data_IF_114814764731
#
_entry.id   IF_114814764731
#
_cell.length_a   1.000
_cell.length_b   1.000
_cell.length_c   1.000
_cell.angle_alpha   90.00
_cell.angle_beta   90.00
_cell.angle_gamma   90.00
#
_symmetry.space_group_name_H-M   'P 1'
#
loop_
_entity.id
_entity.type
_entity.pdbx_description
1 polymer ?
#
# COMPACT_ATOMS: atom_id res chain seq x y z
N UNK A 1 -17.39 16.90 -33.39
CA UNK A 1 -17.18 15.89 -32.13
C UNK A 1 -15.87 16.23 -31.47
N UNK A 2 -15.99 16.41 -30.41
CA UNK A 2 -14.98 17.15 -29.12
C UNK A 2 -14.07 16.16 -29.22
N UNK A 3 -13.00 16.52 -29.32
CA UNK A 3 -12.13 15.69 -29.00
C UNK A 3 -11.75 16.02 -27.78
N UNK A 4 -12.04 14.87 -26.76
CA UNK A 4 -11.37 15.03 -25.47
C UNK A 4 -9.94 14.36 -25.11
N UNK A 5 -8.95 14.93 -24.87
CA UNK A 5 -7.48 14.85 -24.75
C UNK A 5 -7.86 13.84 -23.85
N UNK A 6 -6.44 12.61 -24.01
CA UNK A 6 -6.20 11.78 -23.26
C UNK A 6 -5.86 12.50 -21.60
N UNK A 7 -6.78 12.23 -20.31
CA UNK A 7 -6.45 12.92 -19.49
C UNK A 7 -5.51 11.48 -18.81
N UNK A 8 -4.18 12.40 -18.75
CA UNK A 8 -3.07 11.32 -18.21
C UNK A 8 -3.60 10.76 -16.54
N UNK A 9 -3.23 9.42 -17.18
CA UNK A 9 -4.17 8.35 -16.33
C UNK A 9 -3.11 8.75 -14.93
N UNK A 10 -3.72 8.73 -13.71
CA UNK A 10 -3.05 9.33 -12.67
C UNK A 10 -2.64 7.83 -11.72
N UNK A 11 -1.18 8.00 -11.29
CA UNK A 11 -0.39 7.41 -10.49
C UNK A 11 -1.36 6.92 -9.37
N UNK A 12 -1.27 5.65 -8.44
CA UNK A 12 -2.00 4.94 -7.55
C UNK A 12 -1.91 6.55 -6.29
N UNK A 13 -0.72 7.01 -6.18
CA UNK A 13 -0.68 8.35 -5.19
C UNK A 13 -1.77 9.60 -5.85
N UNK A 14 -1.85 9.58 -7.53
CA UNK A 14 -2.82 10.75 -7.40
C UNK A 14 -4.52 10.55 -7.63
N UNK A 15 -4.81 9.08 -7.89
CA UNK A 15 -5.95 8.63 -7.34
C UNK A 15 -6.16 8.52 -5.89
N UNK A 16 -5.06 8.44 -5.16
CA UNK A 16 -5.47 8.19 -3.43
C UNK A 16 -5.55 9.63 -3.02
N UNK A 17 -4.86 10.49 -3.55
CA UNK A 17 -5.31 12.22 -3.03
C UNK A 17 -6.15 12.69 -3.28
N UNK A 18 -6.74 12.18 -4.83
CA UNK A 18 -8.43 12.85 -5.40
C UNK A 18 -9.14 12.17 -4.04
N UNK A 19 -9.41 11.02 -3.85
CA UNK A 19 -10.11 10.17 -3.26
C UNK A 19 -10.31 10.79 -1.88
N UNK A 20 -9.32 11.07 -1.18
CA UNK A 20 -9.00 11.51 -0.05
C UNK A 20 -9.17 13.45 0.49
N UNK A 21 -9.45 13.54 -1.39
CA UNK A 21 -9.21 15.04 -1.30
C UNK A 21 -8.27 15.95 -0.63
N UNK A 22 -6.34 15.56 -0.92
CA UNK A 22 -5.94 16.18 -0.27
C UNK A 22 -4.61 16.17 -1.37
N UNK A 23 -3.68 17.59 -0.87
CA UNK A 23 -3.14 17.90 -2.14
C UNK A 23 -1.15 17.40 -1.73
N UNK A 24 -0.61 17.41 -3.10
CA UNK A 24 0.64 16.74 -2.46
C UNK A 24 1.21 17.79 -1.18
N UNK A 25 0.96 18.93 -1.54
CA UNK A 25 1.34 20.44 -0.69
C UNK A 25 1.22 20.26 0.79
N UNK A 26 -0.01 19.46 1.15
CA UNK A 26 -0.22 19.25 2.15
C UNK A 26 0.71 18.44 3.04
N UNK A 27 1.43 17.72 2.66
CA UNK A 27 2.46 16.82 3.06
C UNK A 27 4.04 17.30 3.50
N UNK A 28 4.20 17.34 4.90
CA UNK A 28 5.44 17.83 5.50
C UNK A 28 6.31 16.65 5.93
N UNK A 29 7.51 16.58 5.92
CA UNK A 29 8.13 15.49 6.41
C UNK A 29 8.28 15.67 8.09
N UNK A 30 7.50 14.25 8.77
CA UNK A 30 7.98 14.07 10.04
C UNK A 30 8.89 13.26 10.27
N UNK A 31 9.74 13.97 11.63
CA UNK A 31 10.40 12.88 12.56
C UNK A 31 11.89 12.85 11.32
N UNK A 32 12.59 12.64 11.61
CA UNK A 32 14.18 11.93 11.14
C UNK A 32 14.17 10.84 10.22
N UNK A 33 14.87 10.86 9.29
CA UNK A 33 15.10 9.54 8.37
C UNK A 33 15.84 8.26 8.88
N UNK A 34 15.59 7.42 8.77
CA UNK A 34 15.74 6.11 10.06
C UNK A 34 16.25 5.00 8.76
N UNK A 35 17.50 4.57 9.28
CA UNK A 35 18.38 3.43 8.18
C UNK A 35 17.74 2.20 9.47
N UNK A 36 17.08 1.40 8.38
CA UNK A 36 16.84 -0.18 9.14
C UNK A 36 17.70 -1.24 8.49
N UNK A 37 18.26 -1.84 8.87
CA UNK A 37 18.51 -3.20 8.91
C UNK A 37 17.53 -3.99 8.76
N UNK A 38 17.34 -4.80 7.68
CA UNK A 38 16.20 -5.69 7.31
C UNK A 38 16.71 -7.02 6.98
N UNK A 39 16.38 -8.07 7.24
CA UNK A 39 16.68 -9.47 6.82
C UNK A 39 15.62 -9.88 5.99
N UNK A 40 15.98 -10.44 4.75
CA UNK A 40 15.47 -10.91 3.70
C UNK A 40 15.27 -12.82 4.05
N UNK A 41 13.88 -13.09 3.68
CA UNK A 41 13.52 -14.56 4.11
C UNK A 41 12.73 -14.67 3.05
N UNK A 42 12.83 -15.94 2.69
CA UNK A 42 11.53 -16.63 1.58
C UNK A 42 10.24 -16.52 1.63
N UNK A 43 9.50 -16.14 0.56
CA UNK A 43 8.10 -15.46 0.44
C UNK A 43 7.27 -16.96 0.69
N UNK A 44 6.67 -17.50 1.97
CA UNK A 44 6.17 -18.43 2.05
C UNK A 44 4.58 -17.93 1.49
N UNK A 45 4.18 -17.64 0.46
CA UNK A 45 2.72 -18.48 0.11
C UNK A 45 3.02 -19.85 -0.88
N UNK A 46 1.50 -20.43 -0.73
CA UNK A 46 1.77 -21.50 -1.71
C UNK A 46 1.33 -21.22 -2.59
N UNK A 47 1.68 -21.98 -3.85
CA UNK A 47 1.41 -21.26 -5.80
C UNK A 47 0.02 -20.91 -5.51
N UNK A 48 -1.01 -21.38 -4.91
CA UNK A 48 -2.15 -20.95 -4.57
C UNK A 48 -2.70 -19.83 -4.68
N UNK A 49 -2.61 -19.29 -3.60
CA UNK A 49 -2.37 -18.22 -2.47
C UNK A 49 -1.89 -17.24 -3.46
N UNK A 50 -0.24 -17.44 -4.05
CA UNK A 50 0.24 -16.26 -4.89
C UNK A 50 -0.09 -16.19 -6.01
N UNK A 51 -1.31 -16.91 -6.93
CA UNK A 51 -1.92 -16.65 -7.50
C UNK A 51 -3.57 -15.81 -7.51
N UNK A 52 -3.76 -16.23 -6.01
CA UNK A 52 -5.26 -15.60 -6.18
C UNK A 52 -4.86 -14.08 -5.50
N UNK A 53 -3.43 -13.68 -5.05
CA UNK A 53 -2.91 -12.37 -4.70
C UNK A 53 -2.07 -11.59 -6.12
N UNK A 54 -2.22 -12.16 -6.93
CA UNK A 54 -1.14 -11.86 -8.31
C UNK A 54 -2.07 -10.43 -8.74
N UNK A 55 -3.10 -10.57 -9.05
CA UNK A 55 -3.89 -9.28 -9.65
C UNK A 55 -3.91 -7.89 -8.87
N UNK A 56 -3.33 -8.55 -7.47
CA UNK A 56 -3.28 -6.89 -6.68
C UNK A 56 -1.74 -6.44 -6.60
N UNK A 57 -0.75 -6.81 -7.08
CA UNK A 57 0.84 -6.57 -7.07
C UNK A 57 1.26 -5.27 -7.52
N UNK A 58 1.56 -4.76 -7.18
CA UNK A 58 1.99 -3.61 -7.72
C UNK A 58 3.85 -3.47 -7.69
N UNK A 59 4.25 -3.65 -8.76
CA UNK A 59 5.32 -3.94 -9.32
C UNK A 59 6.21 -2.48 -9.73
N UNK A 60 7.34 -2.59 -9.12
CA UNK A 60 8.21 -2.08 -9.69
C UNK A 60 8.25 -1.70 -11.41
N UNK A 61 8.70 -0.55 -11.75
CA UNK A 61 8.79 -0.18 -13.47
C UNK A 61 9.80 -0.99 -13.90
N UNK A 62 10.56 -1.77 -13.68
CA UNK A 62 11.52 -2.73 -14.49
C UNK A 62 11.00 -4.23 -13.62
N UNK A 63 10.23 -4.00 -13.28
CA UNK A 63 9.89 -5.69 -12.26
C UNK A 63 10.59 -6.34 -11.67
N UNK A 64 11.94 -6.08 -11.19
CA UNK A 64 12.46 -6.27 -10.25
C UNK A 64 12.21 -6.84 -8.84
N UNK A 65 10.98 -6.19 -8.30
CA UNK A 65 10.58 -6.09 -7.54
C UNK A 65 8.67 -6.28 -7.51
N UNK A 66 7.99 -6.21 -6.43
CA UNK A 66 6.66 -6.14 -6.21
C UNK A 66 6.55 -6.03 -4.56
N UNK A 67 5.61 -5.07 -4.21
CA UNK A 67 4.55 -4.57 -3.35
C UNK A 67 3.44 -5.77 -2.82
N UNK A 68 3.76 -6.44 -2.01
CA UNK A 68 2.83 -6.93 -1.07
C UNK A 68 1.81 -6.56 -0.12
N UNK A 69 0.82 -5.78 0.14
CA UNK A 69 0.00 -5.05 1.06
C UNK A 69 -1.25 -6.31 1.77
N UNK A 70 -1.05 -7.15 1.41
CA UNK A 70 -2.49 -7.80 1.30
C UNK A 70 -2.54 -9.12 1.87
N UNK A 71 -1.57 -9.64 1.56
CA UNK A 71 -1.64 -11.91 1.72
C UNK A 71 -1.25 -11.80 2.94
N UNK A 72 -1.00 -10.66 4.06
CA UNK A 72 -1.00 -10.42 5.29
C UNK A 72 -2.12 -10.82 6.02
N UNK A 73 -2.92 -9.75 5.46
CA UNK A 73 -4.18 -9.13 6.14
C UNK A 73 -5.45 -9.93 5.42
N UNK A 74 -5.61 -10.31 4.52
CA UNK A 74 -6.59 -10.48 3.84
C UNK A 74 -6.87 -12.67 3.51
N UNK A 75 -7.80 -13.02 4.12
CA UNK A 75 -7.87 -14.42 3.55
C UNK A 75 -9.04 -14.07 2.28
N UNK A 76 -8.05 -14.54 1.29
CA UNK A 76 -8.82 -14.58 -0.48
C UNK A 76 -9.47 -15.85 -0.58
N UNK A 77 -10.11 -16.17 -1.09
CA UNK A 77 -11.52 -17.64 -1.75
C UNK A 77 -11.61 -17.13 -2.71
N UNK A 78 -11.94 -17.91 -3.72
CA UNK A 78 -13.26 -17.96 -4.53
C UNK A 78 -14.25 -18.65 -4.39
N UNK A 79 -15.66 -17.58 -4.51
CA UNK A 79 -16.85 -18.32 -4.44
C UNK A 79 -17.55 -18.06 -6.31
N UNK A 80 -18.11 -18.46 -6.61
CA UNK A 80 -19.17 -18.63 -7.87
C UNK A 80 -18.03 -17.53 -8.73
N UNK A 81 -16.76 -17.95 -9.12
CA UNK A 81 -16.33 -16.90 -10.03
C UNK A 81 -15.53 -15.69 -9.30
N UNK A 82 -16.00 -15.10 -8.17
CA UNK A 82 -15.86 -13.69 -7.56
C UNK A 82 -14.76 -14.51 -6.62
N UNK A 83 -14.10 -12.98 -6.30
CA UNK A 83 -12.79 -13.13 -5.32
C UNK A 83 -13.90 -11.90 -3.92
N UNK A 84 -13.89 -13.25 -2.77
CA UNK A 84 -14.78 -12.81 -1.21
C UNK A 84 -13.04 -12.87 -0.23
N UNK A 85 -13.37 -11.86 0.53
CA UNK A 85 -12.75 -11.65 1.70
C UNK A 85 -13.45 -11.83 2.78
N UNK A 86 -13.42 -12.32 3.73
CA UNK A 86 -13.78 -12.62 5.11
C UNK A 86 -13.65 -12.06 6.27
N UNK A 87 -13.14 -10.82 6.22
CA UNK A 87 -12.58 -9.46 6.59
C UNK A 87 -11.62 -9.22 6.70
N UNK A 88 -10.49 -8.37 7.34
CA UNK A 88 -9.20 -7.74 7.49
C UNK A 88 -8.65 -8.30 8.65
N UNK A 89 -7.62 -8.49 8.95
CA UNK A 89 -6.54 -8.33 10.52
C UNK A 89 -6.59 -7.25 10.78
N UNK A 90 -6.43 -7.10 11.72
CA UNK A 90 -6.47 -5.23 12.99
C UNK A 90 -4.98 -5.16 11.83
N UNK A 91 -3.97 -5.87 12.01
CA UNK A 91 -2.38 -5.96 12.17
C UNK A 91 -2.89 -5.93 10.19
N UNK A 92 -1.89 -4.58 9.64
CA UNK A 92 -1.55 -5.13 7.90
C UNK A 92 -0.11 -5.08 8.16
N UNK A 93 0.67 -6.39 6.97
CA UNK A 93 2.10 -6.01 7.05
C UNK A 93 2.05 -6.01 5.40
N UNK A 94 3.34 -4.87 4.82
CA UNK A 94 3.73 -4.59 3.72
C UNK A 94 4.92 -4.96 3.09
N UNK A 95 5.24 -6.13 2.06
CA UNK A 95 6.08 -6.12 1.92
C UNK A 95 7.20 -5.91 0.24
N UNK A 96 8.27 -5.84 0.73
CA UNK A 96 8.86 -6.10 -1.00
C UNK A 96 9.61 -7.39 -1.50
N UNK A 97 8.82 -7.81 -2.73
CA UNK A 97 9.44 -9.07 -2.89
C UNK A 97 10.57 -8.99 -4.17
N UNK A 98 11.35 -9.77 -4.12
CA UNK A 98 12.17 -10.20 -5.43
C UNK A 98 11.88 -11.12 -6.05
N UNK A 99 11.18 -10.63 -7.61
CA UNK A 99 10.85 -11.58 -8.22
C UNK A 99 11.88 -12.67 -9.10
N UNK A 100 13.01 -12.24 -8.93
CA UNK A 100 14.22 -13.53 -9.33
C UNK A 100 14.31 -15.16 -8.31
N UNK A 101 14.11 -14.39 -6.96
CA UNK A 101 14.02 -15.72 -6.00
C UNK A 101 13.09 -15.76 -4.61
N UNK A 102 12.10 -14.53 -5.36
CA UNK A 102 10.74 -14.62 -3.98
C UNK A 102 11.24 -14.48 -2.62
N UNK A 103 12.55 -13.65 -1.96
CA UNK A 103 12.97 -13.38 -1.17
C UNK A 103 12.19 -12.19 -0.66
N UNK A 104 11.28 -12.15 0.04
CA UNK A 104 10.64 -10.71 1.34
C UNK A 104 11.41 -9.91 2.27
N UNK A 105 10.81 -9.02 2.17
CA UNK A 105 11.40 -7.96 3.65
C UNK A 105 10.16 -6.93 3.98
N UNK A 106 10.02 -7.23 5.26
CA UNK A 106 9.10 -6.29 5.69
C UNK A 106 9.56 -4.69 5.82
N UNK A 107 9.04 -3.66 5.06
CA UNK A 107 8.90 -2.35 4.83
C UNK A 107 7.84 -2.26 6.23
N UNK A 108 7.11 -2.17 6.23
CA UNK A 108 6.28 -1.20 7.20
C UNK A 108 5.52 -3.02 7.50
N UNK A 109 5.00 -2.69 9.30
CA UNK A 109 3.97 -3.41 10.40
C UNK A 109 3.47 -2.30 11.17
N UNK A 110 1.82 -2.12 10.37
CA UNK A 110 0.98 -1.86 11.14
C UNK A 110 -0.07 -2.35 11.90
N UNK A 111 0.12 -2.30 13.21
CA UNK A 111 -1.03 -2.46 14.08
C UNK A 111 -2.18 -1.49 14.43
N UNK A 112 -2.00 -0.99 15.46
CA UNK A 112 -3.57 0.14 16.13
C UNK A 112 -2.71 1.24 15.62
N UNK A 113 -2.05 1.96 15.24
CA UNK A 113 -1.21 3.10 15.31
C UNK A 113 -0.87 3.27 13.58
N UNK A 114 -1.47 2.71 12.86
CA UNK A 114 -1.16 3.00 11.67
C UNK A 114 -2.38 1.56 10.88
N UNK A 115 -2.69 2.36 9.45
CA UNK A 115 -2.99 1.09 8.59
C UNK A 115 -2.74 1.87 6.86
N UNK A 116 -2.55 0.80 6.28
CA UNK A 116 -1.97 1.22 4.60
C UNK A 116 -3.08 1.06 3.49
N UNK A 117 -2.85 1.96 2.77
CA UNK A 117 -4.53 1.72 1.43
C UNK A 117 -3.88 1.25 -0.03
N UNK A 118 -2.61 1.51 0.30
CA UNK A 118 -1.74 1.51 -1.25
C UNK A 118 -0.08 1.95 -0.86
N UNK A 119 0.37 1.92 -2.72
CA UNK A 119 1.64 1.86 -2.33
C UNK A 119 1.69 2.82 -4.11
N UNK A 120 2.97 3.34 -4.26
CA UNK A 120 3.71 3.88 -5.48
C UNK A 120 4.72 3.41 -5.57
N UNK A 121 5.06 3.28 -7.03
CA UNK A 121 6.81 3.28 -7.32
C UNK A 121 7.30 4.84 -7.31
N UNK A 122 8.34 5.22 -6.76
CA UNK A 122 8.88 6.55 -7.36
C UNK A 122 10.48 6.50 -8.17
N UNK A 123 10.54 5.31 -8.35
CA UNK A 123 11.63 4.79 -9.55
C UNK A 123 11.92 2.61 -9.13
N UNK A 124 12.41 2.59 -9.44
CA UNK A 124 13.03 1.22 -9.54
C UNK A 124 13.62 0.84 -8.12
N UNK A 125 14.41 1.49 -7.51
CA UNK A 125 14.33 1.69 -6.17
C UNK A 125 13.94 2.22 -4.58
N UNK A 126 12.85 3.09 -5.30
CA UNK A 126 11.85 4.00 -4.03
C UNK A 126 10.49 3.60 -4.51
N UNK A 127 9.77 3.41 -2.96
CA UNK A 127 8.71 3.21 -2.99
C UNK A 127 7.78 4.55 -1.61
N UNK A 128 6.85 4.43 -2.32
CA UNK A 128 6.21 5.07 -1.39
C UNK A 128 4.54 4.25 -0.37
N UNK A 129 4.33 4.34 0.69
CA UNK A 129 3.47 3.71 0.88
C UNK A 129 2.76 4.76 1.80
N UNK A 130 1.11 4.63 1.43
CA UNK A 130 -0.17 5.54 1.81
C UNK A 130 -0.58 4.96 2.27
N UNK A 131 -1.34 5.44 3.27
CA UNK A 131 -2.05 5.41 4.58
C UNK A 131 -2.71 6.52 5.54
N UNK A 132 -3.07 6.11 6.65
CA UNK A 132 -2.98 6.61 7.82
C UNK A 132 -2.51 6.10 8.94
N UNK A 133 -1.86 7.33 9.92
CA UNK A 133 -1.26 7.11 11.21
C UNK A 133 -2.64 7.32 12.15
N UNK A 134 -3.10 6.81 13.30
CA UNK A 134 -3.31 6.83 14.37
C UNK A 134 -2.55 7.86 15.62
N UNK A 135 -3.16 9.02 15.57
CA UNK A 135 -2.35 10.21 16.67
C UNK A 135 -3.25 10.89 17.24
N UNK A 136 -3.49 10.89 18.59
CA UNK A 136 -4.28 11.46 19.81
C UNK A 136 -5.69 11.54 19.09
N UNK A 137 -6.18 10.42 18.80
CA UNK A 137 -7.52 10.17 18.72
C UNK A 137 -8.32 10.29 17.01
N UNK A 138 -6.99 10.97 16.31
CA UNK A 138 -7.41 11.30 15.05
C UNK A 138 -6.15 10.78 13.64
N UNK A 139 -7.18 10.48 12.78
CA UNK A 139 -6.12 9.85 11.42
C UNK A 139 -5.83 10.78 10.62
N UNK A 140 -4.42 10.66 10.38
CA UNK A 140 -3.54 11.81 9.60
C UNK A 140 -3.05 10.69 8.94
N UNK A 141 -3.51 11.65 7.15
CA UNK A 141 -2.92 10.71 5.97
C UNK A 141 -1.72 10.81 6.02
N UNK A 142 -0.90 9.76 5.93
CA UNK A 142 0.73 9.18 6.00
C UNK A 142 1.09 8.79 4.82
N UNK A 143 2.32 9.27 4.21
CA UNK A 143 3.40 8.57 3.41
C UNK A 143 4.61 7.99 4.17
N UNK A 144 4.74 6.77 3.87
CA UNK A 144 6.08 6.12 3.96
C UNK A 144 7.01 5.87 3.05
N UNK A 145 7.98 6.84 2.48
CA UNK A 145 8.97 6.52 1.63
C UNK A 145 9.79 5.87 2.07
N UNK A 146 10.04 4.70 1.43
CA UNK A 146 11.50 3.51 1.24
C UNK A 146 12.66 3.56 0.35
N UNK A 147 13.62 4.00 0.46
CA UNK A 147 14.97 4.02 -0.34
C UNK A 147 15.22 2.39 -0.16
N UNK A 148 15.10 0.93 -1.45
CA UNK A 148 15.71 -0.35 -0.64
C UNK A 148 17.01 0.06 -0.92
N UNK A 149 17.45 1.07 -1.62
CA UNK A 149 19.21 0.54 -1.90
C UNK A 149 19.77 0.86 -0.69
N UNK A 150 19.51 1.42 0.75
CA UNK A 150 20.10 1.52 1.72
C UNK A 150 19.05 1.39 3.02
N UNK A 151 18.11 0.98 2.88
CA UNK A 151 16.94 1.04 3.41
C UNK A 151 16.70 1.98 4.42
N UNK A 152 16.28 3.52 4.31
CA UNK A 152 16.23 4.67 4.18
C UNK A 152 14.44 4.67 4.31
N UNK A 153 14.06 4.68 5.24
CA UNK A 153 13.04 4.60 5.78
C UNK A 153 12.55 6.99 6.16
N UNK A 154 11.76 7.55 5.33
CA UNK A 154 11.33 8.39 5.64
C UNK A 154 9.77 8.66 5.91
N UNK A 155 9.30 9.40 7.13
CA UNK A 155 7.69 9.40 6.80
C UNK A 155 7.37 10.86 6.52
N UNK A 156 6.30 10.96 6.26
CA UNK A 156 5.38 12.71 5.86
C UNK A 156 3.84 12.51 6.43
N UNK A 157 3.48 13.80 6.24
CA UNK A 157 2.38 13.45 7.53
C UNK A 157 1.52 14.67 6.54
N UNK A 158 0.38 14.63 6.10
CA UNK A 158 -0.29 15.80 5.89
C UNK A 158 -0.98 16.69 7.27
N UNK A 159 -1.08 18.09 7.29
CA UNK A 159 -1.83 19.13 8.07
C UNK A 159 -3.25 18.74 8.39
N UNK A 160 -4.11 17.93 7.12
CA UNK A 160 -5.23 17.77 7.34
C UNK A 160 -5.05 16.14 8.39
N UNK A 161 -6.25 16.39 9.36
CA UNK A 161 -6.94 15.21 10.16
C UNK A 161 -8.74 14.61 10.26
N UNK A 162 -8.60 13.61 10.45
CA UNK A 162 -9.92 13.30 10.65
C UNK A 162 -10.08 12.82 11.47
N UNK A 163 -11.44 12.89 12.54
CA UNK A 163 -11.68 12.50 13.58
C UNK A 163 -12.25 10.89 13.87
N UNK A 164 -12.79 11.01 12.32
CA UNK A 164 -13.63 9.01 12.35
C UNK A 164 -12.58 8.40 11.19
N UNK A 165 -12.20 7.28 11.26
CA UNK A 165 -11.58 6.39 10.55
C UNK A 165 -12.17 6.95 8.75
N UNK A 166 -11.48 6.79 8.27
CA UNK A 166 -11.64 7.35 6.45
C UNK A 166 -12.48 6.40 5.30
N UNK A 167 -13.16 6.61 5.01
CA UNK A 167 -13.63 5.68 3.63
C UNK A 167 -12.18 5.03 3.58
N UNK A 168 -12.29 3.79 3.09
CA UNK A 168 -11.19 2.95 2.72
C UNK A 168 -10.96 3.15 1.04
N UNK A 169 -9.89 3.47 0.76
CA UNK A 169 -9.61 3.76 -0.54
C UNK A 169 -9.52 2.36 -0.99
N UNK A 170 -8.03 1.27 -0.24
CA UNK A 170 -8.20 0.53 -0.44
C UNK A 170 -9.57 -0.79 -0.76
N UNK A 171 -10.32 -0.83 -0.02
CA UNK A 171 -12.08 -1.38 -0.38
C UNK A 171 -12.62 -1.33 -1.55
N UNK A 172 -12.47 0.59 -1.50
CA UNK A 172 -13.87 1.15 -2.70
C UNK A 172 -13.01 1.20 -4.09
N UNK A 173 -11.85 1.35 -3.71
CA UNK A 173 -10.65 2.05 -5.18
C UNK A 173 -10.20 0.47 -5.36
N UNK A 174 -8.95 0.22 -4.92
CA UNK A 174 -7.60 -0.80 -5.20
C UNK A 174 -8.41 -2.25 -5.28
N UNK A 175 -9.34 -2.12 -4.39
CA UNK A 175 -9.63 -3.96 -4.61
C UNK A 175 -11.30 -3.98 -4.82
N UNK A 176 -11.39 -3.08 -5.61
CA UNK A 176 -13.08 -3.19 -5.86
C UNK A 176 -13.79 -4.35 -6.30
N UNK A 177 -12.56 -5.34 -6.97
CA UNK A 177 -13.02 -6.66 -7.46
C UNK A 177 -13.00 -7.37 -6.40
N UNK A 178 -12.72 -7.59 -5.57
CA UNK A 178 -13.16 -8.40 -3.73
C UNK A 178 -14.06 -7.63 -3.04
N UNK A 179 -15.20 -8.99 -3.14
CA UNK A 179 -16.26 -8.52 -2.22
C UNK A 179 -16.11 -8.84 -0.90
N UNK A 180 -15.82 -7.38 0.01
CA UNK A 180 -15.08 -7.60 1.62
C UNK A 180 -16.71 -8.17 2.08
N UNK A 181 -16.65 -9.50 2.83
CA UNK A 181 -18.24 -9.54 3.83
C UNK A 181 -17.40 -9.41 4.99
N UNK A 182 -18.92 -8.62 5.73
CA UNK A 182 -18.76 -8.08 7.08
C UNK A 182 -19.76 -8.85 7.75
#
# INVERSE_FOLDING_TARGET
MAFNPPTKELTEYGKWLEFHKLNHSDFSKFGNDVERKTEWYSFDLTKEYQNLFKPFRIYSSDSTYFIDLDSYSLVLERENEKLISHGSGVDMKVQVIRTNDFQATTLLFCGTECYTETANWLSESKVEILGFSHVKDKFVPTKWTIDLNNMLFSQFRADKTYSKIPKSYMELERLKEIEFKK
#
